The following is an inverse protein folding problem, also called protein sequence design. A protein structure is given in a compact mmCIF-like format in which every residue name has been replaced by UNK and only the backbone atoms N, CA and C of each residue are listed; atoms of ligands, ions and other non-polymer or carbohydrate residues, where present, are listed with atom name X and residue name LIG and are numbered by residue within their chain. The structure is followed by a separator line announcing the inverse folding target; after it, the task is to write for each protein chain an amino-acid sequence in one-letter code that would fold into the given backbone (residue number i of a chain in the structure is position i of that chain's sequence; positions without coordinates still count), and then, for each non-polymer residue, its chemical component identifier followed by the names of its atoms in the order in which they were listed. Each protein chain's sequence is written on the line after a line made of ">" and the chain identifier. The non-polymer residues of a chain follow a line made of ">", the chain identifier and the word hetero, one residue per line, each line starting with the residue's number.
data_IF_400944633206
#
_entry.id   IF_400944633206
#
_cell.length_a   1.000
_cell.length_b   1.000
_cell.length_c   1.000
_cell.angle_alpha   90.00
_cell.angle_beta   90.00
_cell.angle_gamma   90.00
#
_symmetry.space_group_name_H-M   'P 1'
#
loop_
_entity.id
_entity.type
_entity.pdbx_description
1 polymer ?
#
# COMPACT_ATOMS: atom_id res chain seq x y z
N UNK A 1 15.98 2.44 -5.50
CA UNK A 1 15.50 2.55 -4.54
C UNK A 1 14.68 1.87 -4.59
N UNK A 2 13.87 2.13 -4.06
CA UNK A 2 13.59 1.54 -3.66
C UNK A 2 13.13 2.11 -3.01
N UNK A 3 12.20 1.48 -2.60
CA UNK A 3 11.70 2.14 -1.63
C UNK A 3 12.05 2.91 -1.43
N UNK A 4 12.64 3.39 -1.91
CA UNK A 4 12.67 4.68 -1.53
C UNK A 4 11.73 5.57 -1.80
N UNK A 5 10.39 4.58 -2.35
CA UNK A 5 9.21 5.64 -2.27
C UNK A 5 8.82 5.90 -0.94
N UNK A 6 9.09 5.07 -0.13
CA UNK A 6 8.82 5.47 0.95
C UNK A 6 9.54 5.68 1.92
N UNK A 7 10.55 5.63 1.31
CA UNK A 7 12.12 6.59 2.47
C UNK A 7 11.51 7.90 1.83
N UNK A 8 11.00 8.08 0.63
CA UNK A 8 11.07 9.94 0.49
C UNK A 8 9.93 10.44 0.90
N UNK A 9 8.62 9.55 1.23
CA UNK A 9 7.60 9.83 1.64
C UNK A 9 7.75 10.26 3.15
N UNK A 10 8.93 9.83 4.07
CA UNK A 10 9.11 10.10 5.15
C UNK A 10 10.03 11.07 5.49
N UNK A 11 11.06 11.03 4.38
CA UNK A 11 11.56 12.69 4.47
C UNK A 11 11.26 13.57 4.36
N UNK A 12 10.35 13.88 3.42
CA UNK A 12 9.91 15.20 2.73
C UNK A 12 8.81 15.38 3.16
N UNK A 13 8.08 14.34 3.68
CA UNK A 13 7.31 15.16 4.30
C UNK A 13 6.18 15.40 4.25
N UNK A 14 6.17 15.84 3.91
CA UNK A 14 5.27 16.91 4.49
C UNK A 14 4.10 16.58 4.00
N UNK A 15 4.11 16.58 3.77
CA UNK A 15 2.86 16.01 3.80
C UNK A 15 2.37 16.77 3.86
N UNK A 16 1.73 17.34 3.99
CA UNK A 16 0.87 17.99 4.48
C UNK A 16 0.35 18.13 3.76
N UNK A 17 0.45 18.13 2.55
CA UNK A 17 -0.60 18.44 1.75
C UNK A 17 -1.19 17.32 1.85
N UNK A 18 -1.63 16.44 1.89
CA UNK A 18 -2.33 15.70 2.40
C UNK A 18 -3.50 15.98 3.36
N UNK A 19 -4.61 16.36 3.51
CA UNK A 19 -5.49 16.23 4.24
C UNK A 19 -6.17 15.34 4.27
N UNK A 20 -5.47 14.20 5.17
CA UNK A 20 -6.71 13.12 5.26
C UNK A 20 -7.02 13.00 6.36
N UNK A 21 -8.10 13.04 6.68
CA UNK A 21 -9.28 12.64 8.14
C UNK A 21 -8.89 11.71 9.11
N UNK A 22 -8.95 11.68 10.02
CA UNK A 22 -8.94 10.56 10.82
C UNK A 22 -9.60 9.62 11.20
N UNK A 23 -9.79 8.57 10.65
CA UNK A 23 -10.56 7.54 10.80
C UNK A 23 -10.83 6.99 11.86
N UNK A 24 -11.92 6.11 12.42
CA UNK A 24 -12.11 5.17 13.41
C UNK A 24 -11.87 3.65 13.13
N UNK A 25 -12.15 4.09 11.91
CA UNK A 25 -11.33 1.95 11.28
C UNK A 25 -10.25 1.20 12.02
N UNK A 26 -10.47 -0.11 12.62
CA UNK A 26 -9.58 -0.65 13.04
C UNK A 26 -8.79 -1.14 12.00
N UNK A 27 -7.34 -1.98 12.53
CA UNK A 27 -6.34 -2.56 11.63
C UNK A 27 -7.47 -3.55 10.47
N UNK A 28 -8.10 -4.24 11.56
CA UNK A 28 -8.67 -5.35 10.99
C UNK A 28 -10.09 -4.88 10.24
N UNK A 29 -10.56 -3.73 9.66
CA UNK A 29 -11.34 -3.24 9.26
C UNK A 29 -10.55 -2.79 7.65
N UNK A 30 -9.76 -2.23 8.28
CA UNK A 30 -8.92 -1.60 6.99
C UNK A 30 -8.24 -3.15 6.38
N UNK A 31 -7.80 -4.04 6.76
CA UNK A 31 -7.37 -5.04 6.43
C UNK A 31 -8.49 -5.81 5.42
N UNK A 32 -9.47 -5.65 5.59
CA UNK A 32 -10.66 -6.43 4.60
C UNK A 32 -10.96 -5.27 3.44
N UNK A 33 -10.71 -4.22 3.56
CA UNK A 33 -10.97 -2.88 2.12
C UNK A 33 -9.68 -3.78 1.37
N UNK A 34 -8.34 -3.50 2.38
CA UNK A 34 -7.46 -4.43 1.03
C UNK A 34 -7.46 -5.78 0.81
N UNK A 35 -7.94 -6.70 1.57
CA UNK A 35 -8.26 -7.89 1.13
C UNK A 35 -9.25 -8.14 -0.50
N UNK A 36 -9.99 -7.38 0.13
CA UNK A 36 -11.11 -7.29 -1.33
C UNK A 36 -10.60 -6.86 -2.37
N UNK A 37 -9.05 -5.89 -1.90
CA UNK A 37 -8.83 -5.00 -3.23
C UNK A 37 -8.01 -6.10 -3.80
N UNK A 38 -7.35 -6.66 -3.14
CA UNK A 38 -7.05 -8.29 -3.77
C UNK A 38 -7.35 -9.25 -4.21
N UNK A 39 -8.65 -9.57 -4.03
CA UNK A 39 -9.23 -10.27 -4.54
C UNK A 39 -9.89 -9.80 -5.98
N UNK A 40 -10.21 -8.65 -6.25
CA UNK A 40 -10.18 -7.97 -7.03
C UNK A 40 -9.32 -7.36 -8.10
N UNK A 41 -7.92 -7.44 -7.67
CA UNK A 41 -6.96 -7.72 -8.54
C UNK A 41 -7.01 -9.20 -8.82
N UNK A 42 -6.63 -10.30 -8.38
CA UNK A 42 -6.45 -11.44 -8.90
C UNK A 42 -7.53 -11.94 -9.21
N UNK A 43 -8.63 -11.09 -9.52
CA UNK A 43 -9.62 -11.92 -10.54
C UNK A 43 -9.44 -11.21 -11.95
N UNK A 44 -8.73 -9.90 -12.14
CA UNK A 44 -8.48 -8.71 -13.34
C UNK A 44 -7.72 -8.43 -13.75
N UNK A 45 -5.91 -8.82 -12.50
CA UNK A 45 -4.71 -8.66 -12.79
C UNK A 45 -4.23 -10.05 -12.25
N UNK A 46 -3.97 -10.74 -12.67
CA UNK A 46 -3.96 -12.27 -12.02
C UNK A 46 -1.99 -12.45 -11.46
N UNK A 47 -1.39 -11.42 -12.51
CA UNK A 47 -0.46 -11.34 -12.17
C UNK A 47 0.60 -10.72 -10.61
N UNK A 48 -0.21 -9.72 -10.46
CA UNK A 48 -0.28 -8.60 -9.75
C UNK A 48 -1.04 -8.87 -8.39
N UNK A 49 -2.66 -9.36 -8.69
CA UNK A 49 -3.00 -10.03 -7.51
C UNK A 49 -2.31 -11.62 -7.04
N UNK A 50 -1.49 -11.93 -7.65
CA UNK A 50 -0.81 -13.19 -7.00
C UNK A 50 0.19 -12.76 -6.28
N UNK A 51 0.95 -11.92 -6.84
CA UNK A 51 2.02 -11.08 -5.66
C UNK A 51 1.25 -10.38 -4.64
N UNK A 52 0.13 -9.86 -4.78
CA UNK A 52 -0.80 -8.98 -3.92
C UNK A 52 -0.60 -9.97 -2.24
N UNK A 53 -1.16 -11.50 -2.60
CA UNK A 53 -2.09 -12.01 -2.01
C UNK A 53 -0.63 -12.84 -0.83
N UNK A 54 0.24 -12.38 -1.64
CA UNK A 54 1.45 -12.73 -0.81
C UNK A 54 2.21 -12.18 0.04
N UNK A 55 1.36 -10.60 -0.18
CA UNK A 55 1.72 -9.73 1.15
C UNK A 55 1.49 -9.67 1.83
N UNK A 56 1.81 -9.75 3.55
CA UNK A 56 1.25 -9.53 4.86
C UNK A 56 1.00 -8.00 5.04
N UNK A 57 -0.36 -8.12 5.25
CA UNK A 57 -0.42 -6.46 6.05
C UNK A 57 -0.35 -6.29 7.07
N UNK A 58 0.22 -5.51 7.33
CA UNK A 58 1.13 -4.60 8.95
C UNK A 58 0.42 -3.21 8.66
N UNK A 59 -0.15 -2.66 9.93
CA UNK A 59 -0.45 -1.56 10.08
C UNK A 59 0.74 -0.84 10.24
N UNK A 60 0.98 0.23 9.86
CA UNK A 60 1.94 1.03 9.61
C UNK A 60 1.55 2.44 9.87
N UNK A 61 0.38 2.84 10.69
CA UNK A 61 -0.01 4.30 10.89
C UNK A 61 0.78 5.14 11.19
N UNK A 62 1.36 4.47 12.61
CA UNK A 62 2.68 5.22 13.16
C UNK A 62 3.55 6.11 12.48
N UNK A 63 4.13 5.44 11.46
CA UNK A 63 5.77 5.99 10.79
C UNK A 63 5.02 5.88 9.20
N UNK A 64 4.10 5.29 8.79
CA UNK A 64 4.01 5.03 6.97
C UNK A 64 2.60 6.14 6.79
N UNK A 65 2.77 7.38 6.20
CA UNK A 65 1.90 8.50 5.69
C UNK A 65 1.21 8.01 4.52
N UNK A 66 1.21 6.78 3.70
CA UNK A 66 0.69 6.26 3.17
C UNK A 66 0.17 4.91 3.19
N UNK A 67 1.22 4.35 1.79
CA UNK A 67 1.85 2.47 1.66
C UNK A 67 2.70 2.64 1.18
N UNK A 68 3.87 1.21 1.75
CA UNK A 68 4.74 0.62 1.58
C UNK A 68 5.15 -0.83 1.00
N UNK A 69 6.04 -1.23 0.62
CA UNK A 69 6.45 -2.68 0.43
C UNK A 69 7.66 -2.71 0.60
N UNK A 70 7.90 -3.73 1.15
CA UNK A 70 9.36 -4.53 0.76
C UNK A 70 9.82 -5.47 0.55
N UNK A 71 8.51 -6.61 -0.17
CA UNK A 71 8.56 -7.59 -0.89
C UNK A 71 7.82 -8.41 -0.28
N UNK A 72 7.91 -7.99 1.10
CA UNK A 72 7.04 -9.34 2.19
C UNK A 72 5.79 -8.75 2.88
N UNK A 73 6.32 -7.79 2.84
CA UNK A 73 5.06 -6.99 3.83
C UNK A 73 4.78 -5.87 2.93
N UNK A 74 3.10 -5.48 3.43
CA UNK A 74 2.49 -4.31 2.63
C UNK A 74 2.08 -3.45 3.90
N UNK A 75 2.73 -2.71 3.92
CA UNK A 75 2.35 -1.56 4.93
C UNK A 75 1.30 -0.14 4.75
N UNK A 76 0.36 -0.67 5.25
CA UNK A 76 -0.32 0.68 5.42
C UNK A 76 -0.99 1.73 6.37
N UNK A 77 -0.77 2.89 5.88
CA UNK A 77 -1.94 3.83 7.15
C UNK A 77 -3.22 3.83 6.92
N UNK A 78 -3.48 3.22 7.78
CA UNK A 78 -4.99 3.18 8.24
C UNK A 78 -6.08 4.79 8.22
N UNK A 79 -5.34 5.78 8.18
CA UNK A 79 -6.48 7.02 7.36
C UNK A 79 -6.53 7.05 6.38
N UNK A 80 -5.36 6.91 5.95
CA UNK A 80 -5.41 7.42 4.28
C UNK A 80 -6.19 6.50 3.84
N UNK A 81 -5.63 4.89 3.63
CA UNK A 81 -6.54 3.92 3.26
C UNK A 81 -8.18 3.79 3.26
N UNK A 82 -8.66 4.57 4.50
CA UNK A 82 -9.72 4.66 4.74
C UNK A 82 -10.59 5.85 4.02
N UNK A 83 -9.48 7.05 3.41
CA UNK A 83 -10.00 7.78 2.47
C UNK A 83 -9.98 7.61 0.90
N UNK A 84 -9.55 6.66 0.81
CA UNK A 84 -9.43 5.77 -0.73
C UNK A 84 -10.68 5.29 -1.01
N UNK A 85 -11.44 5.05 -2.21
CA UNK A 85 -12.33 4.36 -2.83
C UNK A 85 -12.09 3.04 -2.96
N UNK A 86 -12.66 2.19 -3.59
CA UNK A 86 -12.16 0.73 -3.76
C UNK A 86 -11.23 0.64 -5.23
N UNK A 87 -11.34 1.82 -5.89
CA UNK A 87 -10.53 1.78 -7.26
C UNK A 87 -8.94 2.27 -6.84
N UNK A 88 -9.24 3.41 -5.98
CA UNK A 88 -7.73 4.07 -5.73
C UNK A 88 -7.27 2.86 -5.08
N UNK A 89 -7.55 2.01 -4.01
CA UNK A 89 -7.00 1.18 -3.16
C UNK A 89 -6.43 0.04 -4.11
N UNK A 90 -7.14 -0.65 -5.03
CA UNK A 90 -6.65 -0.90 -6.08
C UNK A 90 -5.24 -0.57 -7.06
N UNK A 91 -5.51 0.71 -6.91
CA UNK A 91 -4.25 1.52 -8.22
C UNK A 91 -2.90 1.40 -6.96
N UNK A 92 -3.57 1.88 -5.45
CA UNK A 92 -2.48 1.79 -4.77
C UNK A 92 -1.58 0.39 -4.61
N UNK A 93 -2.07 -0.60 -4.65
CA UNK A 93 -1.55 -1.93 -4.22
C UNK A 93 -1.12 -2.27 -5.25
N UNK A 94 -1.38 -1.81 -6.62
CA UNK A 94 -0.38 -2.04 -7.71
C UNK A 94 0.69 -1.15 -7.99
N UNK A 95 0.00 -0.31 -7.70
CA UNK A 95 1.71 0.63 -7.65
C UNK A 95 2.72 0.22 -6.72
N UNK A 96 2.13 -0.29 -5.76
CA UNK A 96 3.28 -0.76 -5.08
C UNK A 96 3.83 -2.16 -4.91
N UNK A 97 3.19 -2.47 -5.75
CA UNK A 97 3.92 -4.21 -6.44
C UNK A 97 4.86 -3.66 -7.45
N UNK A 98 4.37 -2.70 -8.67
CA UNK A 98 5.00 -2.47 -9.59
C UNK A 98 6.32 -2.09 -8.94
N UNK A 99 6.35 -1.33 -7.66
CA UNK A 99 7.82 -0.93 -7.25
C UNK A 99 8.70 -2.29 -6.88
N UNK A 100 7.89 -2.85 -6.22
CA UNK A 100 8.80 -3.93 -5.82
C UNK A 100 9.27 -4.80 -6.74
N UNK A 101 8.38 -4.94 -7.47
CA UNK A 101 8.72 -5.75 -9.12
C UNK A 101 10.47 -4.86 -9.63
N UNK A 102 9.77 -4.04 -9.61
CA UNK A 102 11.25 -3.25 -10.66
C UNK A 102 12.10 -3.22 -9.45
N UNK A 103 11.91 -3.13 -8.41
CA UNK A 103 13.48 -3.15 -7.64
C UNK A 103 14.15 -4.78 -7.88
N UNK A 104 13.23 -5.81 -7.73
CA UNK A 104 13.71 -6.74 -7.87
C UNK A 104 14.61 -6.97 -9.17
N UNK A 105 13.82 -6.11 -10.32
CA UNK A 105 14.81 -6.75 -11.39
C UNK A 105 15.75 -5.80 -12.23
N UNK A 106 15.98 -4.85 -11.25
CA UNK A 106 17.16 -4.20 -11.14
C UNK A 106 18.05 -4.92 -10.70
N UNK A 107 19.22 -5.13 -11.51
CA UNK A 107 20.47 -5.85 -11.21
C UNK A 107 21.46 -5.23 -10.55
N UNK A 108 21.47 -3.88 -9.93
CA UNK A 108 21.80 -3.33 -9.30
C UNK A 108 21.04 -3.16 -7.95
#
# INVERSE_FOLDING_TARGET
>A
MTYSFAKQDTTDAPKPAINVPDTDKTSAEIEDILIKARVDMLMNAPFFGNLATRLVLVDATDWCPTAATDGKHFYYNRHFTAALNEEECIWLMGHEILHCVYDHMDPN
#
